data_IF_665154327809
#
_entry.id   IF_665154327809
#
_cell.length_a   1.000
_cell.length_b   1.000
_cell.length_c   1.000
_cell.angle_alpha   90.00
_cell.angle_beta   90.00
_cell.angle_gamma   90.00
#
_symmetry.space_group_name_H-M   'P 1'
#
loop_
_entity.id
_entity.type
_entity.pdbx_description
1 polymer ?
#
# COMPACT_ATOMS: atom_id res chain seq x y z
N UNK A 1 4.52 -6.42 10.73
CA UNK A 1 5.59 -6.97 10.41
C UNK A 1 5.18 -8.57 10.82
N UNK A 2 5.03 -9.61 9.81
CA UNK A 2 5.13 -11.05 10.12
C UNK A 2 6.03 -11.72 10.70
N UNK A 3 5.95 -11.82 11.93
CA UNK A 3 7.20 -12.80 12.22
C UNK A 3 7.11 -14.14 12.20
N UNK A 4 7.60 -15.08 11.87
CA UNK A 4 7.68 -16.37 11.50
C UNK A 4 8.75 -17.40 12.47
N UNK A 5 8.71 -18.23 13.13
CA UNK A 5 9.73 -18.21 14.21
C UNK A 5 10.85 -17.32 14.67
N UNK A 6 10.73 -16.03 14.62
CA UNK A 6 11.39 -14.77 15.25
C UNK A 6 12.00 -14.60 14.48
N UNK A 7 11.62 -14.81 12.72
CA UNK A 7 12.21 -14.10 11.68
C UNK A 7 11.12 -13.30 11.38
N UNK A 8 11.84 -12.09 10.70
CA UNK A 8 10.69 -11.24 9.75
C UNK A 8 10.48 -11.31 8.44
N UNK A 9 8.98 -12.11 8.45
CA UNK A 9 8.77 -12.82 6.89
C UNK A 9 8.46 -12.12 5.71
N UNK A 10 7.61 -11.35 6.61
CA UNK A 10 6.96 -9.58 5.90
C UNK A 10 7.07 -8.65 6.22
N UNK A 11 7.65 -7.68 5.35
CA UNK A 11 7.87 -6.30 5.56
C UNK A 11 7.21 -5.44 4.41
N UNK A 12 6.64 -4.35 4.72
CA UNK A 12 5.73 -3.55 3.83
C UNK A 12 6.68 -1.86 3.63
N UNK A 13 6.77 -1.35 2.91
CA UNK A 13 7.17 0.04 3.17
C UNK A 13 6.41 0.79 3.41
N UNK A 14 6.25 1.47 4.12
CA UNK A 14 5.55 2.38 5.26
C UNK A 14 5.88 3.85 5.76
N UNK A 15 5.28 5.29 5.28
CA UNK A 15 5.12 6.16 4.98
C UNK A 15 4.43 6.29 6.74
N UNK A 16 5.09 7.30 7.68
CA UNK A 16 4.92 7.74 8.47
C UNK A 16 4.94 9.23 8.62
N UNK A 17 3.34 9.92 8.46
CA UNK A 17 3.01 11.11 8.70
C UNK A 17 2.45 11.78 9.80
N UNK A 18 2.54 12.78 10.19
CA UNK A 18 2.12 12.77 11.54
C UNK A 18 1.67 11.99 13.21
N UNK A 19 2.50 11.20 12.83
CA UNK A 19 2.32 10.03 14.00
C UNK A 19 0.87 8.54 13.18
N UNK A 20 0.77 8.89 12.28
CA UNK A 20 -0.34 8.09 11.38
C UNK A 20 0.86 6.84 10.53
N UNK A 21 0.58 5.83 10.44
CA UNK A 21 1.20 4.75 9.44
C UNK A 21 0.44 4.18 8.05
N UNK A 22 0.96 4.83 7.04
CA UNK A 22 0.54 4.61 5.49
C UNK A 22 1.30 3.60 4.96
N UNK A 23 0.46 3.05 4.28
CA UNK A 23 0.79 1.87 3.82
C UNK A 23 0.39 2.39 1.81
N UNK A 24 1.23 2.46 0.91
CA UNK A 24 1.08 3.66 -0.67
C UNK A 24 0.96 2.30 -1.40
N UNK A 25 -0.05 2.57 -2.11
CA UNK A 25 -0.79 2.06 -3.31
C UNK A 25 -0.71 2.88 -4.53
N UNK A 26 -0.37 2.32 -5.81
CA UNK A 26 -0.45 2.89 -6.99
C UNK A 26 -1.05 2.62 -8.22
N UNK A 27 -1.84 3.38 -8.93
CA UNK A 27 -2.32 3.10 -10.30
C UNK A 27 -1.92 2.25 -11.00
N UNK A 28 -0.28 2.82 -11.07
CA UNK A 28 1.13 2.89 -12.16
C UNK A 28 1.92 2.38 -11.60
N UNK A 29 2.44 1.27 -11.69
CA UNK A 29 4.05 0.80 -11.76
C UNK A 29 5.29 1.93 -11.61
N UNK A 30 4.78 2.55 -12.74
CA UNK A 30 5.62 3.22 -13.09
C UNK A 30 5.56 4.64 -12.24
N UNK A 31 4.58 5.01 -11.64
CA UNK A 31 4.51 5.87 -10.11
C UNK A 31 5.16 5.72 -9.42
N UNK A 32 4.94 4.53 -9.01
CA UNK A 32 5.64 3.39 -7.80
C UNK A 32 7.12 3.44 -8.07
N UNK A 33 7.49 3.11 -9.36
CA UNK A 33 8.42 3.07 -9.11
C UNK A 33 9.90 4.74 -9.21
N UNK A 34 8.94 5.30 -9.84
CA UNK A 34 9.60 6.85 -9.35
C UNK A 34 10.08 7.21 -7.78
N UNK A 35 8.91 6.92 -7.47
CA UNK A 35 8.76 7.10 -5.53
C UNK A 35 10.13 6.35 -4.73
N UNK A 36 9.98 4.68 -5.32
CA UNK A 36 11.23 3.89 -4.93
C UNK A 36 12.31 4.42 -4.95
N UNK A 37 12.52 5.12 -6.35
CA UNK A 37 14.12 5.56 -6.73
C UNK A 37 14.14 7.00 -6.10
N UNK A 38 13.25 8.25 -6.09
CA UNK A 38 13.13 9.02 -5.03
C UNK A 38 13.66 8.77 -3.62
N UNK A 39 12.73 8.17 -3.09
CA UNK A 39 13.49 7.35 -1.61
C UNK A 39 14.49 6.88 -1.30
N UNK A 40 15.02 6.61 -2.12
CA UNK A 40 16.14 5.87 -2.16
C UNK A 40 16.26 4.33 -1.42
N UNK A 41 15.59 3.45 -1.93
CA UNK A 41 15.48 2.08 -1.39
C UNK A 41 15.91 1.29 -2.30
N UNK A 42 17.13 0.67 -1.13
CA UNK A 42 17.76 -0.70 -1.86
C UNK A 42 17.03 -1.69 -2.62
N UNK A 43 17.23 -1.94 -3.79
CA UNK A 43 16.95 -3.05 -4.12
C UNK A 43 16.57 -4.07 -4.02
N UNK A 44 18.18 -4.26 -3.10
CA UNK A 44 18.02 -5.68 -2.78
C UNK A 44 17.51 -6.13 -1.35
N UNK A 45 16.98 -5.22 -1.13
CA UNK A 45 15.45 -5.18 0.26
C UNK A 45 14.39 -4.90 -0.04
N UNK A 46 13.88 -3.92 -1.19
CA UNK A 46 12.30 -3.74 -1.23
C UNK A 46 12.88 -3.77 -2.52
N UNK A 47 11.29 -4.41 -2.98
CA UNK A 47 10.89 -4.44 -4.39
C UNK A 47 9.25 -3.92 -4.97
N UNK A 48 9.07 -3.10 -5.91
CA UNK A 48 7.82 -2.64 -6.38
C UNK A 48 6.65 -4.18 -6.78
N UNK A 49 5.51 -4.61 -6.14
CA UNK A 49 5.04 -5.63 -6.41
C UNK A 49 3.34 -4.98 -7.08
N UNK A 50 3.02 -5.57 -8.33
CA UNK A 50 1.61 -5.36 -8.52
C UNK A 50 0.46 -6.61 -7.91
N UNK A 51 -0.58 -6.09 -7.36
CA UNK A 51 -1.49 -6.80 -7.22
C UNK A 51 -2.59 -7.40 -8.40
N UNK A 52 -2.08 -8.47 -9.04
CA UNK A 52 -3.10 -9.29 -9.61
C UNK A 52 -4.65 -9.53 -8.85
N UNK A 53 -5.56 -10.21 -9.56
CA UNK A 53 -6.81 -10.09 -8.69
C UNK A 53 -6.72 -10.66 -7.47
N UNK A 54 -5.65 -12.03 -7.36
CA UNK A 54 -5.71 -13.21 -6.47
C UNK A 54 -5.30 -12.74 -5.03
N UNK A 55 -4.36 -11.89 -5.82
CA UNK A 55 -3.48 -10.63 -4.69
C UNK A 55 -3.64 -9.95 -3.95
N UNK A 56 -4.42 -9.04 -4.88
CA UNK A 56 -5.35 -7.88 -4.41
C UNK A 56 -6.40 -8.91 -3.30
N UNK A 57 -7.09 -9.67 -3.63
CA UNK A 57 -8.10 -9.84 -2.43
C UNK A 57 -7.47 -10.77 -1.24
N UNK A 58 -6.00 -11.22 -1.64
CA UNK A 58 -5.66 -11.67 -0.08
C UNK A 58 -5.04 -10.16 0.81
N UNK A 59 -4.51 -9.00 -0.09
CA UNK A 59 -4.56 -7.87 0.29
C UNK A 59 -5.75 -7.20 1.24
N UNK A 60 -6.67 -7.47 0.38
CA UNK A 60 -7.94 -6.47 0.96
C UNK A 60 -7.85 -7.16 2.39
N UNK A 61 -7.72 -8.45 2.47
CA UNK A 61 -7.85 -9.28 3.98
C UNK A 61 -6.94 -9.41 5.07
N UNK A 62 -5.64 -8.71 4.38
CA UNK A 62 -4.77 -8.25 5.50
C UNK A 62 -4.98 -7.11 5.60
N UNK A 63 -5.92 -5.86 5.04
CA UNK A 63 -6.59 -5.02 5.48
C UNK A 63 -6.85 -4.62 7.33
N UNK A 64 -7.79 -5.96 7.19
CA UNK A 64 -8.42 -5.52 8.75
C UNK A 64 -7.54 -5.99 9.63
N UNK A 65 -6.43 -6.81 9.51
CA UNK A 65 -5.24 -6.48 10.00
C UNK A 65 -4.17 -5.64 10.12
N UNK A 66 -4.19 -4.64 9.31
CA UNK A 66 -3.15 -3.70 9.46
C UNK A 66 -3.89 -2.59 10.11
N UNK A 67 -5.67 -2.43 10.00
CA UNK A 67 -6.35 -1.54 10.90
C UNK A 67 -5.86 -2.09 12.43
N UNK A 68 -5.83 -2.98 12.60
CA UNK A 68 -5.48 -3.11 14.32
C UNK A 68 -4.31 -3.01 14.78
N UNK A 69 -3.24 -2.35 13.97
CA UNK A 69 -2.18 -2.31 13.60
C UNK A 69 -2.02 -0.62 13.80
N UNK A 70 -2.91 0.27 13.82
CA UNK A 70 -3.04 1.92 13.22
C UNK A 70 -2.54 1.75 11.93
N UNK A 71 -2.38 1.14 11.29
CA UNK A 71 -1.89 1.20 9.62
C UNK A 71 -3.04 1.37 8.44
N UNK A 72 -2.79 2.49 7.31
CA UNK A 72 -3.84 2.57 6.75
C UNK A 72 -3.54 2.63 5.37
N UNK A 73 -4.01 2.23 4.49
CA UNK A 73 -3.81 2.07 3.32
C UNK A 73 -3.84 3.97 2.42
N UNK A 74 -3.46 3.92 1.38
CA UNK A 74 -3.02 5.23 0.89
C UNK A 74 -2.73 5.04 -0.58
N UNK A 75 -3.65 5.93 -1.38
CA UNK A 75 -3.53 5.77 -2.75
C UNK A 75 -2.59 6.95 -2.99
N UNK A 76 -1.70 6.57 -3.54
CA UNK A 76 -0.63 7.62 -4.07
C UNK A 76 -0.35 7.74 -5.90
N UNK A 77 -0.71 9.53 -6.03
CA UNK A 77 -0.17 9.37 -7.48
C UNK A 77 0.16 10.33 -7.61
N UNK A 78 1.09 10.74 -8.64
CA UNK A 78 1.46 12.22 -9.36
C UNK A 78 0.01 12.80 -10.06
N UNK A 79 -0.52 14.05 -9.62
CA UNK A 79 -1.56 14.57 -10.62
C UNK A 79 -1.39 14.85 -12.00
N UNK A 80 -1.62 15.09 -12.90
CA UNK A 80 -1.60 15.28 -14.27
C UNK A 80 -1.43 16.51 -14.66
N UNK A 81 -0.15 16.65 -15.29
CA UNK A 81 0.24 18.25 -15.53
C UNK A 81 1.73 18.76 -14.29
N UNK A 82 1.63 18.29 -13.67
CA UNK A 82 2.53 18.55 -12.83
C UNK A 82 3.99 18.64 -12.89
N UNK A 83 4.83 19.34 -13.05
CA UNK A 83 5.78 19.52 -13.82
C UNK A 83 6.55 20.16 -11.86
N UNK A 84 5.63 20.71 -11.41
CA UNK A 84 6.75 20.79 -10.35
C UNK A 84 7.22 20.24 -9.37
N UNK A 85 7.95 20.76 -8.63
CA UNK A 85 8.59 19.53 -7.51
C UNK A 85 7.41 19.16 -6.42
N UNK A 86 6.11 20.00 -6.44
CA UNK A 86 5.24 19.87 -5.44
C UNK A 86 4.45 18.45 -5.39
N UNK A 87 5.50 17.09 -5.04
CA UNK A 87 5.55 15.65 -4.76
C UNK A 87 4.12 14.85 -4.97
N UNK A 88 4.04 13.89 -4.31
CA UNK A 88 2.97 12.81 -4.63
C UNK A 88 1.97 13.51 -4.01
N UNK A 89 0.43 13.12 -4.45
CA UNK A 89 -0.90 13.46 -3.68
C UNK A 89 -1.11 11.66 -2.92
N UNK A 90 -1.64 12.09 -1.80
CA UNK A 90 -2.31 10.85 -1.34
C UNK A 90 -3.41 10.80 -0.80
N UNK A 91 -4.41 9.93 -1.40
CA UNK A 91 -5.69 10.03 -0.69
C UNK A 91 -5.67 8.67 0.50
N UNK A 92 -6.17 8.94 1.76
CA UNK A 92 -6.44 7.56 2.50
C UNK A 92 -7.82 6.71 1.98
N UNK A 93 -7.14 5.85 2.01
CA UNK A 93 -8.94 4.61 1.38
C UNK A 93 -8.85 3.85 2.64
N UNK A 94 -9.85 3.17 2.69
CA UNK A 94 -9.89 1.67 3.63
C UNK A 94 -10.12 0.36 2.72
N UNK A 95 -10.57 -0.76 3.16
CA UNK A 95 -11.03 -1.69 2.62
C UNK A 95 -12.27 -1.87 2.04
N UNK A 96 -13.00 -1.25 2.66
CA UNK A 96 -14.45 -1.25 2.01
C UNK A 96 -14.66 -0.60 0.52
N UNK A 97 -13.83 0.25 0.41
CA UNK A 97 -13.46 1.43 -0.92
C UNK A 97 -12.54 1.06 -1.79
N UNK A 98 -11.64 0.11 -1.23
CA UNK A 98 -10.80 -0.65 -1.56
C UNK A 98 -11.06 -2.33 -3.06
N UNK A 99 -12.34 -2.88 -2.02
CA UNK A 99 -13.21 -3.96 -2.23
C UNK A 99 -13.98 -3.60 -3.42
N UNK A 100 -14.95 -2.23 -2.99
CA UNK A 100 -15.86 -2.18 -3.86
C UNK A 100 -15.36 -1.25 -5.20
N UNK A 101 -14.24 -0.68 -4.92
CA UNK A 101 -13.90 0.34 -6.54
C UNK A 101 -13.09 -0.69 -7.56
N UNK A 102 -11.91 -1.65 -7.18
CA UNK A 102 -10.66 -2.16 -7.59
C UNK A 102 -11.09 -3.86 -8.11
N UNK A 103 -11.52 -4.24 -6.66
CA UNK A 103 -11.62 -6.19 -6.56
C UNK A 103 -13.25 -6.75 -7.53
N UNK A 104 -14.24 -5.45 -7.55
CA UNK A 104 -15.49 -5.92 -8.11
C UNK A 104 -15.87 -7.52 -8.30
N UNK A 105 -15.50 -7.60 -6.79
CA UNK A 105 -16.37 -9.11 -6.49
C UNK A 105 -16.50 -9.30 -4.97
N UNK A 106 -16.97 -9.77 -4.27
CA UNK A 106 -16.73 -9.95 -2.96
C UNK A 106 -15.82 -10.71 -2.24
N UNK A 107 -15.43 -10.21 -0.61
CA UNK A 107 -14.55 -10.20 -0.60
C UNK A 107 -14.76 -10.64 1.75
N UNK A 108 -14.62 -11.65 1.77
CA UNK A 108 -14.73 -12.04 3.01
C UNK A 108 -13.98 -11.41 4.08
N UNK A 109 -14.79 -10.81 4.90
CA UNK A 109 -14.44 -9.87 6.06
C UNK A 109 -13.78 -10.81 7.53
N UNK A 110 -12.48 -9.99 7.86
CA UNK A 110 -12.55 -10.98 9.29
C UNK A 110 -12.66 -10.49 9.71
N UNK A 111 -13.73 -11.24 11.18
CA UNK A 111 -14.45 -11.12 12.18
C UNK A 111 -13.15 -11.41 12.79
N UNK A 112 -13.13 -10.00 13.58
CA UNK A 112 -12.10 -9.67 15.52
C UNK A 112 -13.23 -9.38 16.33
#
# INVERSE_FOLDING_TARGET
>A
MEHTHGKVTGSYYGNIQEGRKFLPLFFSKYHAQLLFNESHLEKERWCIRGLPRHALRAFILILDLLKLQNVEPMIVFRPPGDTSELGYAGFVTDRDLIAKEYYCGEVPKVVT
#
